data_IF_104662414793
#
_entry.id   IF_104662414793
#
_cell.length_a   1.000
_cell.length_b   1.000
_cell.length_c   1.000
_cell.angle_alpha   90.00
_cell.angle_beta   90.00
_cell.angle_gamma   90.00
#
_symmetry.space_group_name_H-M   'P 1'
#
loop_
_entity.id
_entity.type
_entity.pdbx_description
1 polymer ?
#
# COMPACT_ATOMS: atom_id res chain seq x y z
N UNK A 1 11.31 -10.60 5.13
CA UNK A 1 12.79 -10.05 3.91
C UNK A 1 11.53 -8.93 3.09
N UNK A 2 12.10 -7.73 3.14
CA UNK A 2 11.90 -7.14 1.88
C UNK A 2 12.38 -7.56 0.35
N UNK A 3 11.90 -8.08 -0.68
CA UNK A 3 12.19 -8.62 -1.87
C UNK A 3 12.28 -7.27 -2.82
N UNK A 4 13.49 -7.22 -3.54
CA UNK A 4 14.03 -6.09 -4.20
C UNK A 4 14.02 -6.39 -5.46
N UNK A 5 12.29 -6.81 -6.54
CA UNK A 5 11.77 -7.25 -7.13
C UNK A 5 12.57 -6.49 -8.54
N UNK A 6 13.37 -5.35 -8.42
CA UNK A 6 13.48 -4.34 -9.93
C UNK A 6 14.09 -5.34 -10.79
N UNK A 7 15.32 -6.12 -10.72
CA UNK A 7 15.57 -7.07 -11.64
C UNK A 7 14.65 -7.97 -12.26
N UNK A 8 13.87 -8.97 -11.56
CA UNK A 8 12.38 -9.58 -11.49
C UNK A 8 11.44 -9.31 -12.92
N UNK A 9 11.06 -7.90 -12.52
CA UNK A 9 10.07 -7.13 -12.86
C UNK A 9 10.42 -6.92 -14.50
N UNK A 10 11.42 -6.68 -15.28
CA UNK A 10 11.60 -6.03 -16.68
C UNK A 10 10.94 -7.72 -17.26
N UNK A 11 11.37 -8.68 -17.52
CA UNK A 11 10.94 -9.88 -18.02
C UNK A 11 9.18 -10.13 -17.83
N UNK A 12 8.92 -10.59 -16.24
CA UNK A 12 7.52 -10.55 -16.05
C UNK A 12 6.99 -9.21 -16.47
N UNK A 13 7.16 -8.18 -17.45
CA UNK A 13 6.36 -6.79 -17.56
C UNK A 13 6.32 -7.40 -19.15
N UNK A 14 7.68 -7.76 -19.45
CA UNK A 14 6.89 -7.96 -20.96
C UNK A 14 5.85 -8.83 -21.43
N UNK A 15 6.16 -10.12 -20.82
CA UNK A 15 5.61 -11.34 -20.88
C UNK A 15 3.92 -11.03 -20.29
N UNK A 16 3.32 -10.31 -19.14
CA UNK A 16 2.44 -10.09 -18.71
C UNK A 16 1.52 -8.72 -20.03
N UNK A 17 2.18 -7.79 -20.69
CA UNK A 17 1.80 -6.95 -22.11
C UNK A 17 1.37 -7.97 -22.94
N UNK A 18 2.03 -9.36 -22.97
CA UNK A 18 1.87 -9.83 -23.93
C UNK A 18 0.54 -10.91 -24.03
N UNK A 19 0.39 -11.15 -22.75
CA UNK A 19 -0.69 -12.28 -21.91
C UNK A 19 -1.89 -11.46 -21.76
N UNK A 20 -1.99 -9.87 -21.40
CA UNK A 20 -2.84 -9.11 -21.22
C UNK A 20 -2.74 -7.67 -21.66
N UNK A 21 -2.80 -7.31 -23.46
CA UNK A 21 -2.66 -6.28 -24.04
C UNK A 21 -3.94 -5.74 -23.98
N UNK A 22 -4.87 -5.58 -23.51
CA UNK A 22 -6.55 -4.76 -23.12
C UNK A 22 -5.86 -4.16 -22.20
N UNK A 23 -5.77 -4.77 -21.36
CA UNK A 23 -5.73 -4.76 -19.79
C UNK A 23 -4.28 -3.64 -19.92
N UNK A 24 -3.26 -3.60 -20.45
CA UNK A 24 -2.42 -2.74 -20.48
C UNK A 24 -2.32 -1.88 -20.98
N UNK A 25 -3.40 -1.59 -22.24
CA UNK A 25 -3.89 -0.29 -23.34
C UNK A 25 -5.10 0.20 -22.74
N UNK A 26 -5.57 -0.61 -21.72
CA UNK A 26 -6.58 -0.05 -20.85
C UNK A 26 -5.94 1.13 -19.73
N UNK A 27 -4.97 0.46 -19.06
CA UNK A 27 -3.82 1.03 -18.03
C UNK A 27 -3.27 2.42 -18.34
N UNK A 28 -3.02 2.10 -19.69
CA UNK A 28 -2.18 3.25 -19.94
C UNK A 28 -3.14 4.50 -20.93
N UNK A 29 -4.54 4.01 -21.49
CA UNK A 29 -4.92 4.97 -21.70
C UNK A 29 -6.02 5.83 -20.64
N UNK A 30 -5.85 5.14 -19.32
CA UNK A 30 -6.73 5.77 -18.06
C UNK A 30 -5.47 6.39 -17.20
N UNK A 31 -4.24 6.08 -17.88
CA UNK A 31 -3.31 6.96 -17.25
C UNK A 31 -3.40 8.62 -16.62
N UNK A 32 -4.23 8.61 -16.07
CA UNK A 32 -4.36 10.13 -15.36
C UNK A 32 -3.18 10.49 -14.70
N UNK A 33 -1.96 11.40 -15.61
CA UNK A 33 -1.07 11.71 -14.77
C UNK A 33 -1.57 12.56 -13.44
N UNK A 34 -0.97 12.19 -12.96
CA UNK A 34 -1.35 12.97 -11.26
C UNK A 34 -2.01 12.09 -10.11
N UNK A 35 -1.23 11.41 -9.03
CA UNK A 35 -1.10 11.36 -7.84
C UNK A 35 -0.05 10.80 -7.07
N UNK A 36 1.21 10.96 -8.18
CA UNK A 36 2.52 11.18 -7.16
C UNK A 36 2.73 12.25 -6.70
N UNK A 37 2.40 12.57 -6.07
CA UNK A 37 3.05 13.33 -4.39
C UNK A 37 4.13 12.27 -3.96
N UNK A 38 4.11 11.36 -3.55
CA UNK A 38 4.84 10.23 -3.56
C UNK A 38 5.97 9.11 -4.17
N UNK A 39 7.38 9.38 -3.53
CA UNK A 39 7.64 7.96 -4.05
C UNK A 39 7.21 6.37 -3.43
N UNK A 40 6.83 5.87 -3.72
CA UNK A 40 6.39 4.42 -3.51
C UNK A 40 7.19 4.24 -2.03
N UNK A 41 7.03 3.38 -1.24
CA UNK A 41 7.97 2.83 -0.35
C UNK A 41 8.69 2.08 -0.54
N UNK A 42 9.99 1.83 0.34
CA UNK A 42 11.38 0.73 -0.29
C UNK A 42 12.00 -0.20 0.67
N UNK A 43 10.97 0.02 1.83
CA UNK A 43 11.26 -0.94 2.97
C UNK A 43 9.81 -1.31 3.49
N UNK A 44 9.53 -2.52 4.34
CA UNK A 44 8.56 -2.43 5.24
C UNK A 44 8.41 -1.80 6.74
N UNK A 45 9.10 -1.45 6.60
CA UNK A 45 9.58 -0.89 8.31
C UNK A 45 8.92 1.04 7.71
N UNK A 46 9.70 1.49 6.63
CA UNK A 46 8.92 2.92 5.84
C UNK A 46 7.53 2.33 5.63
N UNK A 47 6.90 1.24 5.06
CA UNK A 47 5.64 0.94 4.70
C UNK A 47 4.46 1.20 6.10
N UNK A 48 5.56 0.73 7.48
CA UNK A 48 4.49 0.66 8.77
C UNK A 48 4.34 1.84 9.45
N UNK A 49 5.68 2.77 9.36
CA UNK A 49 5.99 4.30 9.70
C UNK A 49 4.83 5.07 9.04
N UNK A 50 4.57 5.13 7.74
CA UNK A 50 3.57 5.58 6.97
C UNK A 50 2.34 5.28 6.78
N UNK A 51 2.36 4.06 7.18
CA UNK A 51 0.84 3.54 8.44
C UNK A 51 0.51 3.78 9.04
N UNK A 52 1.41 4.17 10.33
CA UNK A 52 1.17 4.56 11.72
C UNK A 52 0.72 5.82 12.00
N UNK A 53 1.63 6.85 10.98
CA UNK A 53 0.95 7.86 11.03
C UNK A 53 0.23 8.50 9.65
N UNK A 54 -0.59 7.79 9.20
CA UNK A 54 -2.29 7.94 8.23
C UNK A 54 -3.46 8.06 8.88
N UNK A 55 -4.24 8.81 9.04
CA UNK A 55 -5.22 9.05 9.62
C UNK A 55 -6.50 8.00 8.76
N UNK A 56 -7.18 6.97 9.66
CA UNK A 56 -8.36 6.40 10.14
C UNK A 56 -9.46 7.04 10.37
N UNK A 57 -10.57 6.84 9.41
CA UNK A 57 -11.99 7.34 9.35
C UNK A 57 -12.86 6.41 9.30
N UNK A 58 -14.05 6.81 10.31
CA UNK A 58 -15.56 5.86 9.72
C UNK A 58 -15.78 6.74 8.79
N UNK A 59 -16.70 6.07 7.70
CA UNK A 59 -17.00 7.23 6.40
C UNK A 59 -18.13 6.65 5.81
N UNK A 60 -18.79 7.28 5.59
CA UNK A 60 -19.72 6.07 4.16
C UNK A 60 -20.11 7.00 2.81
N UNK A 61 -19.97 6.29 1.97
CA UNK A 61 -19.87 6.64 0.44
C UNK A 61 -21.52 7.75 0.03
N UNK A 62 -21.16 8.87 -1.04
CA UNK A 62 -22.67 9.57 -0.79
C UNK A 62 -23.75 8.51 -1.58
N UNK A 63 -22.92 7.92 -2.08
CA UNK A 63 -24.19 6.57 -3.25
C UNK A 63 -24.42 5.51 -1.91
N UNK A 64 -24.02 4.98 -0.62
CA UNK A 64 -24.33 4.40 0.25
C UNK A 64 -25.70 4.41 0.68
N UNK A 65 -26.48 3.53 1.38
CA UNK A 65 -27.64 3.79 2.36
C UNK A 65 -26.65 4.45 3.52
N UNK A 66 -27.89 5.13 4.45
CA UNK A 66 -27.34 5.78 5.67
C UNK A 66 -26.80 4.87 6.79
N UNK A 67 -27.10 3.87 6.70
CA UNK A 67 -26.93 2.88 7.81
C UNK A 67 -25.13 2.41 7.46
N UNK A 68 -24.90 2.40 6.11
CA UNK A 68 -23.67 2.00 5.91
C UNK A 68 -22.22 3.19 5.79
N UNK A 69 -21.57 1.79 6.90
CA UNK A 69 -20.62 1.90 8.18
C UNK A 69 -19.32 1.86 7.19
N UNK A 70 -18.18 2.39 6.78
CA UNK A 70 -16.80 2.09 6.43
C UNK A 70 -15.49 2.17 6.96
N UNK A 71 -14.72 1.95 7.44
CA UNK A 71 -13.69 2.03 8.46
C UNK A 71 -12.63 1.55 7.32
N UNK A 72 -11.69 3.08 7.19
CA UNK A 72 -10.48 2.71 6.82
C UNK A 72 -9.81 4.35 6.35
N UNK A 73 -8.66 4.43 5.71
CA UNK A 73 -8.35 6.30 4.82
C UNK A 73 -8.78 6.52 3.70
N UNK A 74 -9.04 7.89 3.95
CA UNK A 74 -9.65 8.31 2.50
C UNK A 74 -8.59 7.65 1.37
N UNK A 75 -9.20 7.74 0.40
CA UNK A 75 -8.29 7.47 -1.02
C UNK A 75 -7.19 8.44 -1.11
N UNK A 76 -7.15 9.70 -0.81
CA UNK A 76 -6.45 10.50 -1.39
C UNK A 76 -5.24 10.31 -0.27
N UNK A 77 -5.58 10.74 1.02
CA UNK A 77 -4.12 10.44 1.94
C UNK A 77 -3.70 9.05 1.42
N UNK A 78 -4.06 7.74 1.19
CA UNK A 78 -3.40 6.66 0.97
C UNK A 78 -2.92 7.20 0.12
N UNK A 79 -3.10 7.57 -1.08
CA UNK A 79 -2.32 7.93 -2.68
C UNK A 79 -1.31 8.86 -1.90
N UNK A 80 -1.83 9.66 -1.31
CA UNK A 80 -0.32 10.73 -1.01
C UNK A 80 0.86 9.62 -0.05
N UNK A 81 0.21 9.08 1.08
CA UNK A 81 1.27 8.10 1.72
C UNK A 81 1.90 7.23 0.89
N UNK A 82 1.47 6.64 -0.09
CA UNK A 82 2.04 5.39 -0.35
C UNK A 82 2.46 5.49 -1.80
N UNK A 83 2.12 6.49 -2.72
CA UNK A 83 2.25 6.85 -4.14
C UNK A 83 1.77 5.53 -5.13
N UNK A 84 1.23 4.47 -4.60
CA UNK A 84 -0.11 3.34 -5.09
C UNK A 84 -0.88 3.69 -5.81
N UNK A 85 -1.62 2.76 -7.15
CA UNK A 85 -2.82 2.83 -7.15
C UNK A 85 -2.46 3.87 -8.80
N UNK A 86 -3.50 3.45 -9.91
CA UNK A 86 -3.66 4.16 -10.89
C UNK A 86 -4.70 6.06 -10.88
N UNK A 87 -4.93 5.96 -9.31
CA UNK A 87 -6.34 7.10 -9.05
C UNK A 87 -5.88 7.37 -7.61
N UNK A 88 -6.32 8.85 -7.19
CA UNK A 88 -6.67 9.05 -5.50
C UNK A 88 -7.80 8.85 -5.46
N UNK A 89 -8.82 8.67 -6.25
CA UNK A 89 -9.76 8.30 -5.90
C UNK A 89 -11.01 7.00 -5.34
N UNK A 90 -9.90 5.87 -4.96
CA UNK A 90 -10.35 4.57 -4.77
C UNK A 90 -8.70 3.51 -3.95
N UNK A 91 -8.92 3.05 -3.47
CA UNK A 91 -7.90 2.75 -2.47
C UNK A 91 -8.37 1.31 -3.72
N UNK A 92 -6.63 0.58 -4.63
CA UNK A 92 -6.79 -0.87 -4.79
C UNK A 92 -6.93 -2.06 -3.91
N UNK A 93 -7.73 -2.48 -3.64
CA UNK A 93 -7.55 -3.99 -2.91
C UNK A 93 -6.23 -4.56 -2.97
N UNK A 94 -5.60 -4.80 -3.81
CA UNK A 94 -4.30 -5.29 -3.72
C UNK A 94 -3.10 -4.14 -2.92
N UNK A 95 -3.49 -2.84 -2.85
CA UNK A 95 -2.42 -2.15 -2.38
C UNK A 95 -2.84 -1.85 -1.04
N UNK A 96 -4.04 -1.82 -0.69
CA UNK A 96 -4.39 -1.93 1.05
C UNK A 96 -4.12 -2.92 1.57
N UNK A 97 -4.49 -4.50 1.34
CA UNK A 97 -3.68 -5.35 1.69
C UNK A 97 -2.13 -5.62 1.67
N UNK A 98 -1.58 -5.14 0.12
CA UNK A 98 -0.29 -5.30 0.27
C UNK A 98 0.83 -4.50 1.35
N UNK A 99 -0.05 -3.14 1.99
CA UNK A 99 0.40 -2.59 2.70
C UNK A 99 -0.30 -2.89 4.38
N UNK A 100 -1.49 -3.54 4.52
CA UNK A 100 -1.45 -4.40 5.56
C UNK A 100 -0.51 -5.32 5.61
N UNK A 101 -0.25 -6.09 5.18
CA UNK A 101 0.69 -7.43 5.12
C UNK A 101 1.93 -7.02 5.30
N UNK A 102 2.53 -6.06 4.59
CA UNK A 102 4.57 -5.64 4.68
C UNK A 102 4.25 -4.86 6.31
N UNK A 103 3.01 -4.39 6.85
CA UNK A 103 3.39 -3.51 8.07
C UNK A 103 2.87 -4.26 9.30
N UNK A 104 2.29 -5.59 9.34
CA UNK A 104 2.60 -6.48 9.97
C UNK A 104 3.83 -7.14 10.12
N UNK A 105 4.48 -7.42 9.01
CA UNK A 105 5.57 -8.01 9.08
C UNK A 105 6.91 -7.11 9.75
N UNK A 106 6.56 -5.76 9.34
CA UNK A 106 7.88 -4.83 10.24
C UNK A 106 7.22 -5.31 11.53
N UNK A 107 5.74 -4.76 11.99
CA UNK A 107 5.39 -4.54 13.10
C UNK A 107 6.34 -6.26 14.33
N UNK A 108 5.88 -6.99 14.04
CA UNK A 108 6.26 -8.62 14.08
C UNK A 108 8.06 -8.18 14.10
N UNK A 109 8.28 -7.81 13.63
CA UNK A 109 10.07 -8.13 14.34
C UNK A 109 10.39 -6.86 14.88
N UNK A 110 9.99 -5.70 15.01
CA UNK A 110 9.88 -4.35 16.37
C UNK A 110 9.40 -5.22 17.18
N UNK A 111 8.40 -6.16 17.93
CA UNK A 111 7.87 -6.68 18.74
C UNK A 111 8.76 -7.64 19.15
N UNK A 112 9.60 -8.39 18.67
CA UNK A 112 10.94 -9.50 18.77
C UNK A 112 12.17 -8.94 19.18
N UNK A 113 12.21 -7.79 18.04
CA UNK A 113 13.33 -6.90 18.96
C UNK A 113 13.25 -6.42 20.11
N UNK A 114 12.06 -5.28 20.07
CA UNK A 114 11.92 -5.10 21.74
C UNK A 114 11.74 -6.34 22.99
N UNK A 115 10.70 -7.15 22.63
CA UNK A 115 10.82 -8.44 23.72
C UNK A 115 11.90 -9.12 24.31
N UNK A 116 13.03 -8.81 23.38
CA UNK A 116 14.69 -9.47 23.20
C UNK A 116 15.04 -8.42 24.22
N UNK A 117 14.86 -7.18 23.77
CA UNK A 117 15.64 -6.10 25.06
C UNK A 117 15.37 -5.93 26.35
N UNK A 118 13.88 -6.28 26.37
CA UNK A 118 13.00 -5.75 27.88
C UNK A 118 13.54 -6.99 28.86
N UNK A 119 13.74 -8.59 27.85
CA UNK A 119 14.63 -9.55 28.53
C UNK A 119 16.13 -8.80 29.12
N UNK A 120 16.89 -8.71 27.95
CA UNK A 120 18.33 -8.20 28.53
C UNK A 120 18.01 -7.20 29.50
N UNK A 121 17.38 -6.48 29.79
CA UNK A 121 16.99 -5.16 30.48
C UNK A 121 16.56 -5.38 32.20
N UNK A 122 16.06 -7.01 31.98
CA UNK A 122 15.31 -7.62 33.38
C UNK A 122 16.25 -8.63 34.04
N UNK A 123 17.16 -9.00 33.34
CA UNK A 123 18.36 -10.40 33.50
C UNK A 123 19.89 -9.24 34.32
#
# INVERSE_FOLDING_TARGET
MWVDTRRGRARARTAARARHPLAWLHSSLTRRRGVASQAPPTSAGEVLERLADMPLSVWTYGFDHDSVRHLGPMSQDFATAFGLGSTDRRVAMVDANGVCMASIQALYRRVIALEAEVERLRA
#
